data_IF_479285714048
#
_entry.id   IF_479285714048
#
_cell.length_a   1.000
_cell.length_b   1.000
_cell.length_c   1.000
_cell.angle_alpha   90.00
_cell.angle_beta   90.00
_cell.angle_gamma   90.00
#
_symmetry.space_group_name_H-M   'P 1'
#
loop_
_entity.id
_entity.type
_entity.pdbx_description
1 polymer ?
#
# COMPACT_ATOMS: atom_id res chain seq x y z
N UNK A 1 58.02 77.46 24.58
CA UNK A 1 57.34 77.13 23.87
C UNK A 1 56.62 75.59 23.52
N UNK A 2 55.21 75.70 24.58
CA UNK A 2 54.59 74.40 24.44
C UNK A 2 53.24 74.51 25.37
N UNK A 3 52.06 74.86 24.60
CA UNK A 3 51.23 74.97 25.05
C UNK A 3 50.40 73.98 25.11
N UNK A 4 49.93 73.21 27.04
CA UNK A 4 48.82 71.93 26.56
C UNK A 4 47.79 72.40 26.25
N UNK A 5 47.54 71.03 25.17
CA UNK A 5 46.05 71.82 24.67
C UNK A 5 45.18 71.20 25.45
N UNK A 6 44.16 72.29 25.78
CA UNK A 6 42.94 71.30 26.56
C UNK A 6 41.99 70.76 25.63
N UNK A 7 41.66 69.27 26.37
CA UNK A 7 41.41 68.38 26.14
C UNK A 7 39.65 69.21 26.80
N UNK A 8 38.77 69.19 25.97
CA UNK A 8 37.36 69.21 26.00
C UNK A 8 36.38 67.83 25.70
N UNK A 9 36.46 67.46 27.25
CA UNK A 9 35.65 65.92 27.92
C UNK A 9 34.07 66.05 27.26
N UNK A 10 33.97 66.30 26.09
CA UNK A 10 32.77 65.53 25.32
C UNK A 10 31.71 65.21 26.34
N UNK A 11 30.88 65.57 27.08
CA UNK A 11 29.71 65.16 27.92
C UNK A 11 29.12 64.20 26.76
N UNK A 12 29.12 62.66 27.00
CA UNK A 12 28.60 62.05 26.30
C UNK A 12 26.94 61.75 27.20
N UNK A 13 26.46 62.11 26.45
CA UNK A 13 24.70 61.96 27.11
C UNK A 13 24.35 60.95 27.32
N UNK A 14 24.04 60.19 28.53
CA UNK A 14 23.40 59.02 28.71
C UNK A 14 21.82 59.00 28.02
N UNK A 15 21.58 58.14 27.32
CA UNK A 15 20.12 58.12 27.28
C UNK A 15 19.19 59.01 26.23
N UNK A 16 18.88 58.99 24.77
CA UNK A 16 18.10 59.27 24.22
C UNK A 16 16.68 59.03 25.26
N UNK A 17 15.87 59.40 26.12
CA UNK A 17 14.74 59.10 26.51
C UNK A 17 13.76 58.18 25.48
N UNK A 18 13.30 57.56 25.13
CA UNK A 18 12.29 57.00 24.42
C UNK A 18 11.38 57.91 24.49
N UNK A 19 10.34 58.73 23.63
CA UNK A 19 10.04 59.98 24.22
C UNK A 19 8.75 58.57 24.43
N UNK A 20 8.11 58.53 25.93
CA UNK A 20 6.65 58.45 26.27
C UNK A 20 5.76 58.57 25.04
N UNK A 21 5.52 59.35 23.89
CA UNK A 21 4.60 59.00 23.00
C UNK A 21 3.19 57.76 23.30
N UNK A 22 2.65 57.80 24.32
CA UNK A 22 1.44 56.86 25.00
C UNK A 22 0.86 56.58 23.14
N UNK A 23 0.32 54.67 22.38
CA UNK A 23 -0.66 54.93 21.51
C UNK A 23 -1.36 55.70 21.37
N UNK A 24 -2.29 56.30 20.56
CA UNK A 24 -3.22 56.79 20.51
C UNK A 24 -4.20 55.23 20.16
N UNK A 25 -5.53 56.12 20.44
CA UNK A 25 -6.70 54.94 20.55
C UNK A 25 -6.89 54.48 18.84
N UNK A 26 -6.39 55.14 17.93
CA UNK A 26 -6.77 54.54 16.47
C UNK A 26 -5.56 54.06 16.11
N UNK A 27 -4.23 54.17 16.48
CA UNK A 27 -3.32 52.85 16.61
C UNK A 27 -3.55 51.60 17.09
N UNK A 28 -4.00 51.77 17.91
CA UNK A 28 -4.64 50.15 18.54
C UNK A 28 -5.58 49.50 18.10
N UNK A 29 -6.79 50.21 17.58
CA UNK A 29 -7.66 49.76 16.90
C UNK A 29 -6.96 49.62 15.85
N UNK A 30 -6.44 50.29 14.26
CA UNK A 30 -5.45 49.42 13.66
C UNK A 30 -4.71 48.21 13.43
N UNK A 31 -4.02 48.44 14.87
CA UNK A 31 -3.17 47.31 15.13
C UNK A 31 -3.99 46.22 15.33
N UNK A 32 -4.85 46.21 16.14
CA UNK A 32 -5.94 44.99 16.49
C UNK A 32 -6.72 44.48 14.97
N UNK A 33 -6.77 45.24 13.88
CA UNK A 33 -7.49 44.61 12.66
C UNK A 33 -6.22 44.03 11.83
N UNK A 34 -5.48 44.43 12.00
CA UNK A 34 -4.04 44.34 11.32
C UNK A 34 -3.82 42.58 12.03
N UNK A 35 -3.85 42.59 13.49
CA UNK A 35 -3.27 40.99 13.90
C UNK A 35 -4.73 40.26 13.94
N UNK A 36 -5.59 40.84 14.11
CA UNK A 36 -6.94 39.75 13.27
C UNK A 36 -6.62 39.43 12.27
N UNK A 37 -6.41 39.98 11.20
CA UNK A 37 -5.79 39.63 9.87
C UNK A 37 -4.72 38.92 9.56
N UNK A 38 -3.57 39.46 10.39
CA UNK A 38 -2.36 38.13 10.05
C UNK A 38 -2.83 36.28 10.96
N UNK A 39 -3.43 36.57 12.28
CA UNK A 39 -3.97 35.67 12.49
C UNK A 39 -4.73 34.51 11.74
N UNK A 40 -6.11 35.18 11.00
CA UNK A 40 -6.91 34.42 10.28
C UNK A 40 -5.86 33.83 9.33
N UNK A 41 -4.96 34.90 8.59
CA UNK A 41 -4.16 33.92 7.53
C UNK A 41 -3.12 32.67 8.18
N UNK A 42 -2.60 33.16 9.53
CA UNK A 42 -1.96 32.13 9.57
C UNK A 42 -2.91 30.76 10.21
N UNK A 43 -4.00 31.16 10.46
CA UNK A 43 -4.88 30.35 10.79
C UNK A 43 -5.36 29.34 9.62
N UNK A 44 -5.67 29.85 8.17
CA UNK A 44 -5.84 29.30 6.99
C UNK A 44 -4.58 28.54 6.78
N UNK A 45 -3.64 29.26 6.43
CA UNK A 45 -2.55 28.25 6.56
C UNK A 45 -2.05 27.03 7.18
N UNK A 46 -2.20 27.32 8.56
CA UNK A 46 -2.22 26.12 9.07
C UNK A 46 -3.00 24.76 8.22
N UNK A 47 -4.35 25.15 8.48
CA UNK A 47 -5.54 24.50 8.13
C UNK A 47 -5.79 23.46 7.12
N UNK A 48 -4.81 24.77 5.98
CA UNK A 48 -4.92 24.27 4.85
C UNK A 48 -3.41 22.94 4.64
N UNK A 49 -2.82 23.32 5.11
CA UNK A 49 -1.46 22.48 5.72
C UNK A 49 -1.73 21.03 6.17
N UNK A 50 -2.55 21.10 7.45
CA UNK A 50 -2.97 19.66 8.18
C UNK A 50 -3.70 18.95 7.23
N UNK A 51 -4.90 19.38 6.74
CA UNK A 51 -5.82 18.75 5.88
C UNK A 51 -5.25 18.27 4.31
N UNK A 52 -3.90 19.33 3.76
CA UNK A 52 -2.92 18.37 2.90
C UNK A 52 -2.32 17.10 3.71
N UNK A 53 -1.52 16.84 4.62
CA UNK A 53 -0.88 16.45 4.93
C UNK A 53 -1.95 14.98 5.23
N UNK A 54 -2.79 14.98 5.51
CA UNK A 54 -4.14 14.32 6.05
C UNK A 54 -3.47 13.00 5.08
N UNK A 55 -4.58 13.83 4.00
CA UNK A 55 -4.76 13.38 2.27
C UNK A 55 -3.63 12.43 1.67
N UNK A 56 -2.33 13.44 1.86
CA UNK A 56 -1.04 12.72 1.23
C UNK A 56 -0.62 11.23 2.15
N UNK A 57 -0.66 11.52 3.56
CA UNK A 57 -0.81 10.18 4.37
C UNK A 57 -1.85 9.29 4.13
N UNK A 58 -3.02 9.78 3.91
CA UNK A 58 -4.10 8.53 3.29
C UNK A 58 -3.77 7.84 2.19
N UNK A 59 -3.30 8.59 0.97
CA UNK A 59 -3.11 8.27 0.13
C UNK A 59 -1.58 7.04 -0.39
N UNK A 60 -1.06 7.54 0.54
CA UNK A 60 0.20 6.81 0.90
C UNK A 60 -0.10 5.55 1.11
N UNK A 61 -0.80 5.26 2.40
CA UNK A 61 -0.87 4.36 2.96
C UNK A 61 -1.45 3.27 2.31
N UNK A 62 -2.42 3.92 1.17
CA UNK A 62 -3.16 3.17 -0.04
C UNK A 62 -2.25 2.34 -0.38
N UNK A 63 -1.37 3.28 -1.09
CA UNK A 63 -0.39 3.00 -2.05
C UNK A 63 0.51 1.48 -1.37
N UNK A 64 1.29 1.71 -0.27
CA UNK A 64 1.80 0.85 0.57
C UNK A 64 0.88 -0.36 0.86
N UNK A 65 -0.34 -0.67 1.30
CA UNK A 65 -1.32 -1.49 1.05
C UNK A 65 -1.64 -2.42 -0.40
N UNK A 66 -1.88 -1.70 -1.30
CA UNK A 66 -1.34 -1.94 -2.64
C UNK A 66 -0.53 -2.63 -3.18
N UNK A 67 1.13 -2.35 -3.07
CA UNK A 67 2.51 -2.96 -3.03
C UNK A 67 2.40 -4.20 -2.25
N UNK A 68 1.91 -4.02 -0.90
CA UNK A 68 2.49 -5.48 -0.29
C UNK A 68 1.55 -6.59 -0.75
N UNK A 69 0.18 -5.88 -1.23
CA UNK A 69 -1.02 -7.17 -1.78
C UNK A 69 -0.41 -7.76 -3.10
N UNK A 70 -0.02 -7.23 -3.88
CA UNK A 70 0.63 -6.92 -4.75
C UNK A 70 2.25 -7.73 -5.08
N UNK A 71 2.64 -7.54 -4.37
CA UNK A 71 4.49 -8.27 -3.95
C UNK A 71 4.14 -9.76 -3.46
N UNK A 72 3.06 -9.97 -3.03
CA UNK A 72 2.72 -11.12 -2.09
C UNK A 72 2.05 -12.30 -3.54
N UNK A 73 0.75 -11.56 -3.78
CA UNK A 73 0.73 -12.39 -4.84
C UNK A 73 1.71 -12.32 -6.34
N UNK A 74 2.36 -11.82 -6.77
CA UNK A 74 3.67 -11.85 -7.78
C UNK A 74 4.49 -13.02 -7.15
N UNK A 75 5.02 -12.87 -5.80
CA UNK A 75 5.93 -13.82 -5.38
C UNK A 75 5.49 -15.11 -5.74
N UNK A 76 3.92 -15.29 -5.27
CA UNK A 76 3.49 -17.06 -5.12
C UNK A 76 3.39 -16.93 -6.47
N UNK A 77 2.44 -16.84 -6.85
CA UNK A 77 1.91 -16.92 -8.41
C UNK A 77 3.51 -17.28 -9.37
N UNK A 78 4.86 -16.46 -9.53
CA UNK A 78 5.89 -17.14 -9.53
C UNK A 78 6.46 -18.12 -9.48
N UNK A 79 5.95 -18.75 -8.26
CA UNK A 79 6.36 -20.26 -7.94
C UNK A 79 5.16 -20.95 -7.78
N UNK A 80 4.13 -20.51 -8.66
CA UNK A 80 2.78 -21.21 -8.92
C UNK A 80 3.42 -22.39 -10.05
N UNK A 81 2.59 -23.73 -9.74
CA UNK A 81 2.67 -24.89 -10.85
C UNK A 81 1.38 -25.00 -11.83
N UNK A 82 0.13 -24.31 -12.00
CA UNK A 82 -0.29 -24.56 -12.39
C UNK A 82 -1.86 -22.52 -11.88
N UNK A 83 -2.86 -22.11 -13.01
CA UNK A 83 -3.91 -22.37 -12.51
C UNK A 83 -4.63 -22.85 -11.38
N UNK A 84 -5.87 -22.96 -10.68
CA UNK A 84 -7.36 -24.06 -11.22
C UNK A 84 -8.09 -23.32 -11.97
N UNK A 85 -9.09 -23.88 -12.37
CA UNK A 85 -10.05 -24.25 -13.44
C UNK A 85 -11.10 -23.42 -12.72
N UNK A 86 -11.16 -23.20 -11.50
CA UNK A 86 -12.52 -22.34 -10.87
C UNK A 86 -12.00 -21.16 -10.16
N UNK A 87 -10.23 -20.39 -10.77
CA UNK A 87 -10.30 -19.03 -10.81
C UNK A 87 -11.15 -18.27 -11.69
N UNK A 88 -11.56 -17.22 -11.58
CA UNK A 88 -12.27 -16.35 -12.33
C UNK A 88 -11.60 -14.95 -12.26
N UNK A 89 -12.25 -13.60 -12.93
CA UNK A 89 -12.10 -12.09 -12.98
C UNK A 89 -11.61 -11.42 -11.77
N UNK A 90 -12.29 -11.96 -10.37
CA UNK A 90 -12.22 -11.10 -9.24
C UNK A 90 -11.41 -11.97 -8.05
N UNK A 91 -11.20 -13.43 -8.34
CA UNK A 91 -11.01 -14.72 -7.92
C UNK A 91 -9.63 -15.28 -8.20
N UNK A 92 -8.64 -14.95 -7.51
CA UNK A 92 -7.22 -15.75 -8.36
C UNK A 92 -7.22 -17.18 -7.44
N UNK A 93 -7.23 -18.28 -8.11
CA UNK A 93 -7.02 -19.21 -7.19
C UNK A 93 -5.37 -20.23 -8.35
N UNK A 94 -4.88 -20.55 -7.58
CA UNK A 94 -3.56 -21.26 -7.97
C UNK A 94 -2.89 -22.86 -7.00
N UNK A 95 -2.18 -22.78 -7.94
CA UNK A 95 -1.04 -24.38 -6.95
C UNK A 95 -0.21 -23.91 -6.73
N UNK A 96 0.56 -24.21 -5.30
CA UNK A 96 1.67 -23.70 -4.96
C UNK A 96 2.35 -24.96 -4.24
N UNK A 97 3.74 -24.98 -5.04
CA UNK A 97 4.47 -26.54 -4.57
C UNK A 97 4.76 -26.33 -3.39
N UNK A 98 4.63 -27.33 -2.14
CA UNK A 98 5.45 -27.36 -1.39
C UNK A 98 6.62 -27.52 -0.65
N UNK A 99 7.23 -26.36 -0.19
CA UNK A 99 8.59 -26.54 0.01
C UNK A 99 8.88 -27.64 0.75
N UNK A 100 10.50 -28.53 0.35
CA UNK A 100 10.49 -29.85 1.25
C UNK A 100 11.04 -29.40 2.22
N UNK A 101 10.63 -29.65 3.57
CA UNK A 101 11.16 -29.50 5.02
C UNK A 101 12.12 -31.01 4.75
N UNK A 102 13.01 -30.55 6.05
CA UNK A 102 13.70 -32.47 6.13
C UNK A 102 13.24 -33.30 6.35
N UNK A 103 11.72 -33.22 7.16
CA UNK A 103 10.42 -34.22 7.05
C UNK A 103 10.14 -34.59 5.87
N UNK A 104 10.40 -34.23 5.19
CA UNK A 104 9.76 -34.49 3.87
C UNK A 104 10.93 -35.04 2.35
N UNK A 105 12.62 -35.13 3.01
CA UNK A 105 13.38 -35.30 2.47
C UNK A 105 13.15 -36.75 1.51
N UNK A 106 12.53 -37.58 1.87
CA UNK A 106 12.02 -38.60 0.86
C UNK A 106 10.85 -39.11 -0.25
N UNK A 107 10.00 -38.38 0.39
CA UNK A 107 8.78 -38.41 -0.85
C UNK A 107 9.19 -37.46 -2.25
N UNK A 108 8.78 -38.56 -3.05
CA UNK A 108 9.56 -37.92 -4.33
C UNK A 108 7.91 -36.91 -4.95
N UNK A 109 9.07 -35.93 -5.59
CA UNK A 109 8.07 -34.51 -5.76
C UNK A 109 7.16 -34.49 -6.61
N UNK A 110 6.75 -35.65 -7.04
CA UNK A 110 5.07 -36.00 -7.69
C UNK A 110 4.77 -36.00 -6.93
N UNK A 111 4.70 -36.22 -5.32
CA UNK A 111 3.62 -36.71 -4.52
C UNK A 111 3.87 -35.63 -3.18
N UNK A 112 4.81 -34.40 -3.19
CA UNK A 112 4.87 -33.48 -2.66
C UNK A 112 3.34 -32.78 -2.44
N UNK A 113 2.66 -32.70 -1.19
CA UNK A 113 1.27 -31.78 -1.25
C UNK A 113 1.01 -30.72 -2.07
N UNK A 114 1.31 -30.30 -3.41
CA UNK A 114 0.68 -28.81 -3.65
C UNK A 114 -0.58 -28.03 -2.53
N UNK A 115 -0.38 -27.10 -2.36
CA UNK A 115 -1.05 -26.10 -1.54
C UNK A 115 -2.33 -25.57 -2.63
N UNK A 116 -3.78 -25.09 -2.55
CA UNK A 116 -4.46 -24.76 -3.42
C UNK A 116 -4.19 -23.14 -2.41
N UNK A 117 -3.60 -22.05 -3.10
CA UNK A 117 -4.02 -20.72 -2.12
C UNK A 117 -4.89 -20.10 -3.15
N UNK A 118 -6.11 -19.29 -2.38
CA UNK A 118 -6.62 -18.07 -3.18
C UNK A 118 -6.96 -16.66 -3.06
N UNK A 119 -6.71 -15.78 -3.65
CA UNK A 119 -6.59 -14.60 -3.29
C UNK A 119 -8.26 -13.69 -3.60
N UNK A 120 -8.89 -12.84 -2.68
CA UNK A 120 -10.03 -12.33 -3.01
C UNK A 120 -10.14 -11.32 -2.15
N UNK A 121 -11.19 -10.35 -2.98
CA UNK A 121 -10.96 -9.17 -2.09
C UNK A 121 -12.86 -8.77 -1.15
N UNK A 122 -12.68 -8.84 0.40
CA UNK A 122 -13.87 -8.59 0.77
C UNK A 122 -13.58 -7.50 1.79
N UNK A 123 -14.98 -7.19 1.75
CA UNK A 123 -15.07 -5.84 2.96
C UNK A 123 -13.70 -4.96 3.15
N UNK A 124 -13.31 -4.67 2.12
CA UNK A 124 -11.94 -3.67 1.83
C UNK A 124 -10.86 -3.96 2.11
N UNK A 125 -10.60 -5.44 2.13
CA UNK A 125 -9.65 -6.26 2.44
C UNK A 125 -9.12 -6.92 1.51
N UNK A 126 -7.56 -7.47 0.78
CA UNK A 126 -7.68 -8.84 -0.07
C UNK A 126 -7.19 -9.73 1.05
N UNK A 127 -7.97 -10.63 1.23
CA UNK A 127 -8.09 -11.76 2.05
C UNK A 127 -6.73 -12.69 1.21
N UNK A 128 -6.18 -13.47 1.58
CA UNK A 128 -5.67 -14.96 1.26
C UNK A 128 -6.13 -15.86 1.93
N UNK A 129 -6.54 -17.14 0.96
CA UNK A 129 -7.33 -18.50 2.09
C UNK A 129 -5.92 -19.92 1.62
N UNK A 130 -5.15 -20.89 2.09
CA UNK A 130 -4.38 -21.36 1.70
C UNK A 130 -5.80 -23.00 2.22
N UNK A 131 -5.90 -23.94 0.83
CA UNK A 131 -6.20 -25.21 0.87
C UNK A 131 -5.08 -26.10 1.29
N UNK A 132 -5.31 -27.31 2.21
CA UNK A 132 -4.55 -28.73 1.77
C UNK A 132 -5.50 -29.70 0.65
N UNK A 133 -4.69 -29.98 -0.11
CA UNK A 133 -5.38 -30.94 -0.94
C UNK A 133 -5.25 -32.31 -0.56
N UNK A 134 -6.77 -32.87 -0.27
CA UNK A 134 -6.74 -34.47 0.14
C UNK A 134 -6.16 -35.22 -0.76
N UNK A 135 -5.77 -36.36 0.05
CA UNK A 135 -4.83 -37.38 -0.88
C UNK A 135 -5.79 -38.30 -1.73
N UNK A 136 -6.98 -38.09 -1.87
CA UNK A 136 -7.76 -39.20 -2.58
C UNK A 136 -8.08 -38.33 -3.77
N UNK A 137 -7.37 -37.45 -4.58
CA UNK A 137 -7.57 -36.74 -5.43
C UNK A 137 -6.55 -36.67 -6.85
N UNK A 138 -5.73 -37.20 -5.97
CA UNK A 138 -3.99 -37.19 -6.90
C UNK A 138 -4.20 -38.26 -7.80
N UNK A 139 -4.73 -38.31 -9.36
CA UNK A 139 -4.05 -39.70 -10.21
C UNK A 139 -3.00 -38.74 -11.14
N UNK A 140 -2.33 -37.94 -10.97
CA UNK A 140 -1.24 -37.83 -11.52
C UNK A 140 -1.04 -37.33 -12.92
N UNK A 141 -2.57 -37.64 -13.32
CA UNK A 141 -2.96 -37.78 -15.04
C UNK A 141 -3.82 -36.49 -15.32
N UNK A 142 -4.63 -35.75 -14.37
CA UNK A 142 -5.70 -34.58 -14.97
C UNK A 142 -5.30 -33.22 -13.70
N UNK A 143 -4.72 -31.81 -14.28
CA UNK A 143 -4.41 -31.00 -13.34
C UNK A 143 -5.88 -31.14 -12.50
N UNK A 144 -5.64 -31.63 -11.35
CA UNK A 144 -7.02 -31.81 -10.65
C UNK A 144 -8.17 -30.83 -10.46
N UNK A 145 -9.55 -31.21 -10.85
CA UNK A 145 -10.76 -30.86 -11.37
C UNK A 145 -11.37 -30.94 -9.78
N UNK A 146 -10.82 -31.15 -8.64
CA UNK A 146 -11.33 -30.98 -7.25
C UNK A 146 -11.49 -29.65 -6.13
N UNK A 147 -12.62 -29.25 -5.81
CA UNK A 147 -12.88 -28.11 -5.38
C UNK A 147 -11.84 -28.25 -4.33
N UNK A 148 -11.18 -27.44 -3.32
CA UNK A 148 -10.30 -27.74 -2.09
C UNK A 148 -11.17 -28.65 -0.82
N UNK A 149 -11.12 -29.51 -0.18
CA UNK A 149 -11.97 -29.83 1.09
C UNK A 149 -11.87 -28.94 2.16
N UNK A 150 -12.55 -27.66 1.80
CA UNK A 150 -12.60 -26.83 2.93
C UNK A 150 -13.13 -27.33 4.48
N UNK A 151 -11.48 -27.14 5.15
CA UNK A 151 -11.62 -27.66 6.73
C UNK A 151 -11.82 -26.31 7.26
N UNK A 152 -12.77 -26.17 8.46
CA UNK A 152 -12.99 -24.92 9.15
C UNK A 152 -12.07 -24.36 9.78
N UNK A 153 -10.70 -24.92 9.91
CA UNK A 153 -9.93 -24.08 10.60
C UNK A 153 -8.71 -23.53 9.64
N UNK A 154 -9.23 -24.02 8.41
CA UNK A 154 -8.04 -23.21 7.42
C UNK A 154 -8.07 -21.48 7.56
N UNK A 155 -6.94 -21.30 7.76
CA UNK A 155 -7.00 -19.66 8.33
C UNK A 155 -7.15 -18.62 6.89
N UNK A 156 -7.93 -17.73 6.67
CA UNK A 156 -8.04 -16.63 6.07
C UNK A 156 -7.03 -15.89 6.44
N UNK A 157 -6.28 -15.32 5.73
CA UNK A 157 -5.33 -14.11 6.48
C UNK A 157 -5.62 -12.69 5.82
N UNK A 158 -5.63 -11.76 5.94
CA UNK A 158 -5.27 -10.74 5.54
C UNK A 158 -4.12 -9.75 5.30
N UNK A 159 -4.44 -9.93 4.05
CA UNK A 159 -2.87 -9.03 3.43
C UNK A 159 -3.13 -8.15 2.81
N UNK A 160 -3.87 -7.21 2.81
CA UNK A 160 -3.97 -6.03 2.63
C UNK A 160 -5.05 -5.01 2.83
N UNK A 161 -5.24 -3.94 3.33
CA UNK A 161 -6.50 -3.23 4.03
C UNK A 161 -6.48 -1.92 2.95
N UNK A 162 -7.86 -1.68 2.89
CA UNK A 162 -8.44 -0.43 1.81
C UNK A 162 -7.97 -0.32 0.69
N UNK A 163 -8.08 -2.53 0.52
CA UNK A 163 -8.24 -2.48 -1.54
C UNK A 163 -10.26 -2.97 -1.66
N UNK A 164 -10.27 -1.96 -2.91
CA UNK A 164 -11.87 -1.82 -3.40
C UNK A 164 -11.61 -3.05 -4.67
N UNK A 165 -10.90 -3.35 -5.48
CA UNK A 165 -11.46 -4.14 -6.17
C UNK A 165 -10.05 -4.76 -6.72
N UNK A 166 -10.20 -6.38 -7.34
CA UNK A 166 -9.22 -6.99 -7.79
C UNK A 166 -9.78 -7.84 -8.93
N UNK A 167 -9.12 -7.73 -10.49
CA UNK A 167 -9.05 -7.89 -11.67
C UNK A 167 -8.38 -8.93 -12.38
N UNK A 168 -8.24 -9.93 -12.67
CA UNK A 168 -7.90 -10.55 -13.24
C UNK A 168 -8.12 -10.80 -14.70
N UNK A 169 -7.23 -10.85 -15.74
CA UNK A 169 -7.33 -11.18 -17.16
C UNK A 169 -6.08 -12.52 -17.26
N UNK A 170 -6.55 -13.36 -18.07
CA UNK A 170 -5.43 -14.52 -17.60
C UNK A 170 -5.29 -14.51 -19.62
N UNK A 171 -4.36 -15.02 -19.59
CA UNK A 171 -3.19 -15.43 -21.17
C UNK A 171 -3.22 -16.55 -21.40
N UNK A 172 -2.44 -17.33 -22.24
CA UNK A 172 -3.43 -16.94 -23.71
C UNK A 172 -4.94 -16.86 -23.80
N UNK A 173 -5.74 -15.76 -24.39
CA UNK A 173 -7.38 -15.71 -24.23
C UNK A 173 -7.87 -16.78 -24.79
N UNK A 174 -7.54 -17.51 -25.54
CA UNK A 174 -7.89 -18.65 -26.70
C UNK A 174 -7.73 -20.11 -25.83
N UNK A 175 -7.31 -20.54 -24.59
CA UNK A 175 -7.62 -20.95 -23.86
C UNK A 175 -9.32 -21.61 -23.14
N UNK A 176 -9.80 -22.34 -23.41
CA UNK A 176 -11.19 -22.31 -22.55
C UNK A 176 -11.27 -23.05 -21.34
N UNK A 177 -9.53 -23.54 -20.92
CA UNK A 177 -9.60 -23.62 -19.26
C UNK A 177 -8.37 -22.97 -18.75
N UNK A 178 -9.03 -22.14 -17.71
CA UNK A 178 -7.89 -21.20 -16.98
C UNK A 178 -6.46 -21.87 -16.71
N UNK A 179 -6.84 -23.45 -16.46
CA UNK A 179 -5.28 -24.05 -16.24
C UNK A 179 -4.31 -23.71 -17.12
N UNK A 180 -4.34 -23.68 -18.71
CA UNK A 180 -3.66 -23.71 -19.54
C UNK A 180 -3.00 -22.22 -19.66
N UNK A 181 -3.50 -21.35 -18.78
CA UNK A 181 -2.90 -20.09 -18.86
C UNK A 181 -1.73 -19.84 -18.36
N UNK A 182 -0.84 -19.07 -18.80
CA UNK A 182 0.57 -19.09 -18.43
C UNK A 182 1.11 -17.82 -17.38
N UNK A 183 0.10 -16.91 -17.81
CA UNK A 183 0.57 -15.28 -17.66
C UNK A 183 -0.92 -14.39 -17.04
N UNK A 184 -1.17 -13.79 -15.97
CA UNK A 184 -1.97 -13.19 -15.32
C UNK A 184 -1.76 -12.35 -15.19
N UNK A 185 -2.59 -10.92 -15.33
CA UNK A 185 -2.20 -9.62 -15.76
C UNK A 185 -3.17 -9.51 -14.20
N UNK A 186 -2.83 -8.52 -13.14
CA UNK A 186 -3.61 -8.49 -12.06
C UNK A 186 -3.53 -6.84 -11.68
N UNK A 187 -4.98 -6.12 -11.54
CA UNK A 187 -5.47 -5.06 -11.43
C UNK A 187 -5.89 -5.04 -10.00
N UNK A 188 -4.99 -4.22 -9.27
CA UNK A 188 -5.61 -3.69 -7.82
C UNK A 188 -6.51 -2.66 -7.72
N UNK A 189 -7.08 -2.31 -7.16
CA UNK A 189 -7.39 -0.68 -7.38
C UNK A 189 -7.90 -0.59 -5.60
N UNK A 190 -7.61 0.64 -4.95
CA UNK A 190 -7.14 1.23 -3.85
C UNK A 190 -8.61 2.04 -3.52
N UNK A 191 -9.03 2.00 -2.44
CA UNK A 191 -9.58 2.75 -1.64
C UNK A 191 -9.48 3.99 -1.16
N UNK A 192 -9.05 4.56 -1.32
CA UNK A 192 -8.91 6.13 -0.91
C UNK A 192 -9.81 6.46 -0.02
N UNK A 193 -9.50 8.41 0.55
CA UNK A 193 -10.69 9.34 1.05
C UNK A 193 -9.95 10.46 -0.32
N UNK A 194 -9.23 10.10 -1.19
CA UNK A 194 -9.65 10.83 -2.73
C UNK A 194 -10.02 10.62 -3.53
N UNK A 195 -11.12 11.16 -4.26
CA UNK A 195 -11.80 11.20 -5.30
C UNK A 195 -11.31 9.99 -6.52
N UNK A 196 -10.41 10.07 -6.53
CA UNK A 196 -9.74 9.41 -7.38
C UNK A 196 -8.86 8.04 -7.10
N UNK A 197 -9.75 6.97 -7.53
CA UNK A 197 -9.13 5.59 -7.10
C UNK A 197 -7.32 5.09 -7.40
N UNK A 198 -6.98 4.99 -6.90
CA UNK A 198 -5.49 4.41 -6.91
C UNK A 198 -5.05 2.99 -7.41
N UNK A 199 -4.85 2.84 -8.61
CA UNK A 199 -4.48 1.71 -9.36
C UNK A 199 -3.43 1.05 -9.73
N UNK A 200 -3.16 -0.22 -9.12
CA UNK A 200 -1.61 -0.55 -9.72
C UNK A 200 -1.86 -1.88 -10.38
N UNK A 201 -1.03 -1.93 -11.38
CA UNK A 201 -1.27 -3.30 -12.18
C UNK A 201 0.25 -4.26 -12.49
N UNK A 202 0.18 -5.26 -12.42
CA UNK A 202 1.03 -5.90 -13.03
C UNK A 202 0.81 -6.79 -13.78
N UNK A 203 1.79 -7.85 -14.50
CA UNK A 203 1.33 -8.79 -15.21
C UNK A 203 2.59 -9.87 -14.77
N UNK A 204 2.43 -11.11 -14.19
CA UNK A 204 2.82 -11.92 -14.29
C UNK A 204 2.94 -13.64 -14.59
N UNK A 205 3.96 -13.89 -15.22
CA UNK A 205 4.25 -15.28 -15.62
C UNK A 205 4.53 -16.26 -14.82
N UNK A 206 3.97 -17.61 -14.97
CA UNK A 206 4.01 -18.42 -14.06
C UNK A 206 4.73 -19.39 -14.35
N UNK A 207 5.45 -19.77 -13.51
CA UNK A 207 7.22 -20.39 -13.42
C UNK A 207 7.17 -21.74 -14.66
N UNK A 208 5.96 -22.46 -14.32
CA UNK A 208 5.95 -24.25 -14.92
C UNK A 208 4.74 -24.18 -15.89
N UNK A 209 5.57 -24.13 -17.70
CA UNK A 209 4.72 -25.23 -18.64
C UNK A 209 5.82 -25.90 -19.45
N UNK A 210 7.09 -26.00 -18.84
CA UNK A 210 8.11 -26.83 -19.35
C UNK A 210 8.39 -28.31 -19.04
N UNK A 211 7.63 -29.38 -20.01
CA UNK A 211 7.58 -30.87 -19.92
C UNK A 211 7.30 -31.23 -18.64
N UNK A 212 5.55 -31.19 -19.23
CA UNK A 212 4.87 -32.78 -18.88
C UNK A 212 4.85 -33.35 -20.32
#
# INVERSE_FOLDING_TARGET
MGNPVYGKNEKVTPGKAFAQQGLTLIEVLVSMVLFIFLVNTAYAFLFSGVISYVKYSDENDVRSQLRIGMNRMERELKEARWLTTNTGPSVLKFRLPKHMTDTNKGIPLTFSRDKIVSYYVKDGELLRRIYDIPSSGFDGQSPNRGDPASRPNEGVNSIARNIESLELTYLPEDAADNSYKTTVLITLTGKGRSAKPIVLTSTVRLRAQKGW
#
